data_IF_449467976061
#
_entry.id   IF_449467976061
#
_cell.length_a   1.000
_cell.length_b   1.000
_cell.length_c   1.000
_cell.angle_alpha   90.00
_cell.angle_beta   90.00
_cell.angle_gamma   90.00
#
_symmetry.space_group_name_H-M   'P 1'
#
loop_
_entity.id
_entity.type
_entity.pdbx_description
1 polymer ?
#
# COMPACT_ATOMS: atom_id res chain seq x y z
N UNK A 1 7.43 -23.89 -18.88
CA UNK A 1 6.67 -23.71 -17.06
C UNK A 1 7.43 -22.31 -17.18
N UNK A 2 6.37 -21.58 -16.99
CA UNK A 2 6.37 -20.47 -16.64
C UNK A 2 6.44 -20.36 -15.15
N UNK A 3 7.05 -19.44 -14.61
CA UNK A 3 7.86 -18.99 -13.21
C UNK A 3 7.02 -18.45 -12.78
N UNK A 4 6.01 -18.79 -12.04
CA UNK A 4 4.60 -18.35 -10.98
C UNK A 4 5.22 -18.42 -9.54
N UNK A 5 6.21 -17.63 -9.78
CA UNK A 5 6.93 -17.48 -8.38
C UNK A 5 7.41 -15.75 -8.12
N UNK A 6 6.69 -15.50 -7.41
CA UNK A 6 6.85 -13.97 -6.44
C UNK A 6 5.64 -12.58 -7.67
N UNK A 7 4.27 -13.40 -7.76
CA UNK A 7 3.14 -12.37 -8.11
C UNK A 7 3.08 -11.31 -6.83
N UNK A 8 3.22 -10.40 -6.43
CA UNK A 8 2.57 -9.52 -5.23
C UNK A 8 1.27 -9.13 -5.42
N UNK A 9 0.54 -8.80 -4.45
CA UNK A 9 -0.72 -8.96 -3.94
C UNK A 9 -0.91 -7.51 -4.85
N UNK A 10 -0.45 -6.52 -5.31
CA UNK A 10 -0.75 -5.45 -5.89
C UNK A 10 -0.04 -5.42 -7.32
N UNK A 11 0.37 -6.74 -8.06
CA UNK A 11 0.70 -7.22 -9.28
C UNK A 11 -0.21 -7.50 -10.14
N UNK A 12 -1.63 -7.93 -9.50
CA UNK A 12 -2.44 -8.36 -10.36
C UNK A 12 -3.06 -7.17 -11.34
N UNK A 13 -3.07 -5.80 -10.82
CA UNK A 13 -3.52 -4.57 -11.01
C UNK A 13 -2.82 -3.78 -11.35
N UNK A 14 -2.84 -3.33 -12.76
CA UNK A 14 -1.46 -2.26 -13.63
C UNK A 14 -1.76 -1.42 -12.57
N UNK A 15 -2.77 -0.81 -12.13
CA UNK A 15 -2.90 0.64 -11.60
C UNK A 15 -2.29 0.82 -10.33
N UNK A 16 -2.29 -0.46 -9.45
CA UNK A 16 -1.98 -0.57 -8.55
C UNK A 16 -0.61 -1.12 -8.04
N UNK A 17 -0.14 -1.60 -8.92
CA UNK A 17 1.34 -1.96 -9.51
C UNK A 17 2.25 -0.57 -9.84
N UNK A 18 1.71 -0.05 -10.68
CA UNK A 18 2.52 1.33 -10.81
C UNK A 18 2.63 2.10 -10.01
N UNK A 19 1.33 2.33 -8.72
CA UNK A 19 0.78 3.56 -7.95
C UNK A 19 2.52 2.84 -6.93
N UNK A 20 2.14 1.48 -6.26
CA UNK A 20 3.37 1.21 -5.31
C UNK A 20 4.88 1.22 -6.08
N UNK A 21 5.26 1.26 -7.54
CA UNK A 21 6.43 1.32 -8.09
C UNK A 21 6.67 2.87 -7.97
N UNK A 22 5.55 3.85 -8.76
CA UNK A 22 5.99 5.27 -7.92
C UNK A 22 6.17 5.61 -6.97
N UNK A 23 5.40 5.18 -5.75
CA UNK A 23 5.82 5.51 -4.30
C UNK A 23 7.66 4.87 -3.82
N UNK A 24 8.03 3.71 -4.10
CA UNK A 24 9.20 3.12 -4.32
C UNK A 24 10.14 4.11 -4.57
N UNK A 25 10.05 4.83 -5.85
CA UNK A 25 11.01 5.73 -6.29
C UNK A 25 11.10 7.01 -5.95
N UNK A 26 9.80 7.27 -4.79
CA UNK A 26 9.26 8.78 -4.40
C UNK A 26 10.65 8.78 -3.14
N UNK A 27 10.56 10.09 -2.50
CA UNK A 27 11.60 10.64 -1.39
C UNK A 27 10.44 9.72 -0.35
N UNK A 28 11.59 10.05 0.59
CA UNK A 28 10.62 9.63 2.25
C UNK A 28 9.70 10.17 2.71
N UNK A 29 9.60 11.79 2.48
CA UNK A 29 8.74 12.38 3.07
C UNK A 29 7.48 12.48 2.08
N UNK A 30 7.29 12.06 0.89
CA UNK A 30 6.17 11.53 0.35
C UNK A 30 5.86 10.32 -0.09
N UNK A 31 6.62 9.54 0.04
CA UNK A 31 6.41 8.39 0.85
C UNK A 31 4.66 8.41 2.14
N UNK A 32 5.67 8.98 3.18
CA UNK A 32 4.97 8.58 4.11
C UNK A 32 3.59 10.04 3.93
N UNK A 33 3.63 11.15 3.42
CA UNK A 33 2.44 11.80 2.93
C UNK A 33 1.43 10.60 1.93
N UNK A 34 1.49 9.81 1.00
CA UNK A 34 0.64 8.65 0.27
C UNK A 34 0.34 7.94 1.38
N UNK A 35 1.35 7.27 2.32
CA UNK A 35 0.78 6.33 3.60
C UNK A 35 -0.15 6.90 4.13
N UNK A 36 -0.15 8.20 4.79
CA UNK A 36 -1.01 8.85 5.39
C UNK A 36 -2.55 8.91 4.73
N UNK A 37 -2.54 9.29 3.52
CA UNK A 37 -3.40 9.59 2.40
C UNK A 37 -4.53 7.81 2.55
N UNK A 38 -3.78 7.03 2.38
CA UNK A 38 -3.77 5.91 1.74
C UNK A 38 -4.91 5.56 3.46
N UNK A 39 -4.77 5.46 4.65
CA UNK A 39 -4.96 5.15 5.37
C UNK A 39 -6.11 6.13 5.91
N UNK A 40 -6.35 7.72 5.57
CA UNK A 40 -7.57 8.50 5.71
C UNK A 40 -8.60 8.30 5.34
N UNK A 41 -8.21 7.64 3.51
CA UNK A 41 -9.45 6.92 2.46
C UNK A 41 -9.55 5.65 2.83
N UNK A 42 -8.89 4.84 4.05
CA UNK A 42 -9.93 3.91 4.35
C UNK A 42 -10.37 3.63 5.22
N UNK A 43 -10.49 5.00 6.57
CA UNK A 43 -11.04 5.18 7.46
C UNK A 43 -12.48 6.25 6.72
N UNK A 44 -12.11 6.89 5.93
CA UNK A 44 -13.55 7.49 5.63
C UNK A 44 -13.98 6.87 4.67
N UNK A 45 -13.79 5.58 4.53
CA UNK A 45 -15.01 4.35 3.68
C UNK A 45 -15.47 3.35 5.05
N UNK A 46 -14.67 3.95 6.42
CA UNK A 46 -15.53 2.93 7.39
C UNK A 46 -14.43 1.48 7.60
N UNK A 47 -13.82 1.23 7.09
CA UNK A 47 -12.20 0.73 7.39
C UNK A 47 -11.69 0.70 8.72
N UNK A 48 -11.66 -0.16 9.00
CA UNK A 48 -10.61 -0.50 10.55
C UNK A 48 -9.88 -1.34 10.29
N UNK A 49 -8.55 -1.74 10.46
CA UNK A 49 -8.03 -3.15 10.91
C UNK A 49 -8.04 -3.56 12.79
N UNK A 50 -8.20 -4.50 13.27
CA UNK A 50 -8.47 -4.95 14.13
C UNK A 50 -7.07 -5.37 14.59
N UNK A 51 -6.22 -4.21 15.72
CA UNK A 51 -5.25 -4.23 15.86
C UNK A 51 -5.02 -5.31 16.98
N UNK A 52 -4.96 -6.37 16.61
CA UNK A 52 -4.95 -7.68 17.63
C UNK A 52 -3.36 -7.91 17.49
N UNK A 53 -2.47 -6.42 18.38
CA UNK A 53 -0.84 -6.48 18.03
C UNK A 53 0.37 -7.79 18.63
N UNK A 54 -0.35 -9.10 19.28
CA UNK A 54 0.02 -9.95 19.13
C UNK A 54 0.47 -11.07 17.88
N UNK A 55 -0.53 -11.53 16.92
CA UNK A 55 -0.24 -11.88 15.78
C UNK A 55 0.76 -11.32 14.96
N UNK A 56 0.69 -10.12 14.33
CA UNK A 56 1.03 -9.33 13.52
C UNK A 56 2.44 -8.45 13.75
N UNK A 57 3.27 -8.85 14.71
CA UNK A 57 4.62 -8.57 14.81
C UNK A 57 5.42 -9.84 14.49
N UNK A 58 5.07 -10.87 14.57
CA UNK A 58 5.93 -11.99 13.87
C UNK A 58 5.56 -12.07 12.66
N UNK A 59 4.61 -11.78 12.25
CA UNK A 59 4.36 -11.71 10.50
C UNK A 59 4.98 -10.30 9.73
N UNK A 60 5.52 -9.35 10.54
CA UNK A 60 6.83 -8.42 9.43
C UNK A 60 8.20 -9.61 9.32
N UNK A 61 7.82 -10.45 8.41
CA UNK A 61 9.22 -10.78 7.67
C UNK A 61 9.19 -9.70 6.37
N UNK A 62 10.40 -9.04 6.59
CA UNK A 62 11.08 -8.27 6.00
C UNK A 62 11.17 -8.37 4.42
N UNK A 63 10.09 -8.61 3.75
CA UNK A 63 10.43 -9.45 2.37
C UNK A 63 10.35 -8.01 1.55
N UNK A 64 9.04 -6.59 1.65
CA UNK A 64 9.56 -5.84 0.78
C UNK A 64 9.79 -4.62 1.40
N UNK A 65 10.08 -3.73 0.09
CA UNK A 65 10.92 -1.96 0.44
C UNK A 65 9.57 -1.62 1.40
N UNK A 66 8.89 -1.34 1.62
CA UNK A 66 7.79 -0.66 2.67
C UNK A 66 7.43 -1.53 4.19
N UNK A 67 7.88 -3.31 4.15
CA UNK A 67 7.93 -4.08 5.36
C UNK A 67 9.18 -3.27 6.44
N UNK A 68 9.56 -2.28 5.75
CA UNK A 68 10.86 -1.28 7.01
C UNK A 68 10.59 -0.51 7.69
N UNK A 69 9.09 0.04 7.31
CA UNK A 69 8.78 1.25 8.15
C UNK A 69 7.38 0.58 8.32
N UNK A 70 6.89 0.80 9.89
CA UNK A 70 5.64 0.33 10.17
C UNK A 70 4.38 1.71 9.70
N UNK A 71 4.22 2.81 9.51
CA UNK A 71 3.52 3.30 8.94
C UNK A 71 2.99 2.59 7.32
N UNK A 72 4.27 3.09 6.64
CA UNK A 72 3.90 1.90 5.32
C UNK A 72 3.56 1.22 4.93
N UNK A 73 4.18 -0.19 5.84
CA UNK A 73 3.46 -1.54 5.80
C UNK A 73 1.87 -1.09 6.27
N UNK A 74 1.35 -0.54 7.61
CA UNK A 74 0.09 -0.67 8.27
C UNK A 74 -0.54 -0.09 7.13
N UNK A 75 -0.17 1.56 6.05
CA UNK A 75 -0.81 2.20 5.03
C UNK A 75 -0.95 0.65 4.14
N UNK A 76 -0.24 -0.09 3.46
CA UNK A 76 -0.30 -1.07 2.36
C UNK A 76 -1.28 -2.05 2.95
N UNK A 77 -1.58 -2.42 4.40
CA UNK A 77 -2.81 -2.94 4.73
C UNK A 77 -3.99 -2.61 4.48
N UNK A 78 -4.21 -1.68 5.04
CA UNK A 78 -5.24 -0.67 4.66
C UNK A 78 -5.79 -0.76 3.20
N UNK A 79 -4.88 -0.57 2.28
CA UNK A 79 -4.64 -0.73 0.65
C UNK A 79 -5.40 -1.99 0.30
N UNK A 80 -4.72 -3.05 0.84
CA UNK A 80 -5.33 -4.56 0.71
C UNK A 80 -6.55 -5.13 0.98
N UNK A 81 -6.40 -4.17 2.08
CA UNK A 81 -8.15 -4.80 2.67
C UNK A 81 -9.38 -3.38 1.52
N UNK A 82 -8.93 -2.56 1.35
CA UNK A 82 -10.26 -1.98 0.68
C UNK A 82 -10.70 -2.95 -0.47
N UNK A 83 -12.31 -2.22 -0.70
CA UNK A 83 -12.67 -2.95 -2.10
C UNK A 83 -11.81 -2.54 -3.62
N UNK A 84 -11.99 -3.63 -4.35
CA UNK A 84 -10.91 -2.95 -5.72
C UNK A 84 -11.18 -2.22 -6.33
N UNK A 85 -12.70 -1.43 -6.78
CA UNK A 85 -12.72 0.11 -7.16
C UNK A 85 -12.12 1.39 -6.15
N UNK A 86 -12.41 1.32 -4.66
CA UNK A 86 -11.53 2.00 -3.95
C UNK A 86 -10.16 1.99 -4.05
N UNK A 87 -9.38 0.68 -4.15
CA UNK A 87 -7.97 0.68 -4.41
C UNK A 87 -7.77 0.95 -5.53
N UNK A 88 -8.53 0.60 -6.69
CA UNK A 88 -8.12 1.73 -8.10
C UNK A 88 -8.20 3.69 -7.82
N UNK A 89 -9.65 3.52 -6.76
CA UNK A 89 -9.38 5.03 -7.01
C UNK A 89 -8.39 5.70 -5.95
N UNK A 90 -7.74 5.19 -5.08
CA UNK A 90 -6.96 5.54 -4.25
C UNK A 90 -5.17 5.60 -4.95
N UNK A 91 -5.11 4.35 -5.40
CA UNK A 91 -4.18 4.95 -6.66
C UNK A 91 -3.66 5.44 -7.41
N UNK A 92 -4.95 6.02 -8.22
CA UNK A 92 -5.07 6.78 -9.09
C UNK A 92 -4.73 8.29 -8.60
N UNK A 93 -5.13 8.93 -7.46
CA UNK A 93 -4.72 9.81 -6.80
C UNK A 93 -3.70 9.75 -6.01
N UNK A 94 -2.74 8.57 -5.73
CA UNK A 94 -1.20 8.50 -5.48
C UNK A 94 -0.75 8.73 -6.61
N UNK A 95 -0.72 8.31 -7.66
CA UNK A 95 -0.21 8.97 -9.12
C UNK A 95 -0.04 9.93 -9.68
N UNK A 96 -1.53 11.14 -9.47
CA UNK A 96 -1.36 11.80 -9.83
C UNK A 96 -0.90 12.83 -8.55
N UNK A 97 -0.84 12.40 -7.27
CA UNK A 97 -0.01 13.40 -6.58
C UNK A 97 1.90 13.11 -6.70
N UNK A 98 2.06 11.82 -7.10
CA UNK A 98 3.38 11.37 -7.67
C UNK A 98 4.00 12.09 -8.70
N UNK A 99 2.63 12.64 -9.19
CA UNK A 99 3.56 13.03 -10.73
C UNK A 99 3.35 14.69 -10.63
N UNK A 100 2.49 15.40 -10.09
CA UNK A 100 2.54 16.74 -9.82
C UNK A 100 3.66 17.25 -8.89
N UNK A 101 4.64 16.15 -8.97
CA UNK A 101 5.68 16.84 -7.83
C UNK A 101 6.60 17.85 -8.36
#
# INVERSE_FOLDING_TARGET
MENNFTQRWYDLEPTLSLAVGMMSEADEKLQHECASFIVQKAKDFGLSIAQNKLEEAFNYFCKRWYDKDRELADAFQYLKIMPFELQKEVSLEIIEKLEKK
#
